data_IF_341418191788
#
_entry.id   IF_341418191788
#
_cell.length_a   1.000
_cell.length_b   1.000
_cell.length_c   1.000
_cell.angle_alpha   90.00
_cell.angle_beta   90.00
_cell.angle_gamma   90.00
#
_symmetry.space_group_name_H-M   'P 1'
#
loop_
_entity.id
_entity.type
_entity.pdbx_description
1 polymer ?
#
# COMPACT_ATOMS: atom_id res chain seq x y z
N UNK A 1 -8.29 5.36 3.21
CA UNK A 1 -8.48 3.98 2.84
C UNK A 1 -9.70 3.97 2.77
N UNK A 2 -10.03 2.28 1.71
CA UNK A 2 -11.69 2.34 1.56
C UNK A 2 -12.20 1.63 2.47
N UNK A 3 -13.53 2.20 2.85
CA UNK A 3 -14.72 1.59 3.88
C UNK A 3 -14.34 0.26 4.07
N UNK A 4 -13.60 -0.13 5.47
CA UNK A 4 -13.64 -1.12 6.10
C UNK A 4 -14.30 -1.95 6.58
N UNK A 5 -14.18 -3.82 6.88
CA UNK A 5 -15.08 -4.52 7.81
C UNK A 5 -14.34 -5.06 8.86
N UNK A 6 -14.35 -4.52 10.15
CA UNK A 6 -13.46 -4.73 11.41
C UNK A 6 -13.67 -4.80 12.47
N UNK A 7 -13.70 -5.94 13.01
CA UNK A 7 -13.53 -6.18 15.14
C UNK A 7 -12.49 -5.43 16.06
N UNK A 8 -12.86 -5.05 17.07
CA UNK A 8 -13.05 -4.77 17.87
C UNK A 8 -13.13 -5.24 19.48
N UNK A 9 -12.26 -5.81 20.16
CA UNK A 9 -12.41 -7.01 21.09
C UNK A 9 -11.82 -6.44 22.59
N UNK A 10 -12.47 -6.35 23.66
CA UNK A 10 -11.56 -5.89 24.45
C UNK A 10 -11.96 -7.31 25.70
N UNK A 11 -11.25 -7.41 26.91
CA UNK A 11 -11.42 -8.22 28.00
C UNK A 11 -11.62 -7.55 29.28
N UNK A 12 -11.52 -5.99 29.63
CA UNK A 12 -11.06 -5.23 30.74
C UNK A 12 -12.06 -4.08 30.38
N UNK A 13 -12.17 -3.76 31.76
CA UNK A 13 -13.32 -2.22 31.83
C UNK A 13 -12.16 -1.35 31.41
N UNK A 14 -10.91 -1.02 31.59
CA UNK A 14 -10.04 -0.13 30.64
C UNK A 14 -10.11 -0.04 29.37
N UNK A 15 -9.73 -1.53 28.70
CA UNK A 15 -9.70 -1.75 27.56
C UNK A 15 -11.12 -1.72 26.99
N UNK A 16 -12.47 -1.86 27.32
CA UNK A 16 -14.25 -1.29 26.84
C UNK A 16 -13.76 -0.02 26.28
N UNK A 17 -12.88 0.92 27.64
CA UNK A 17 -13.09 2.32 27.31
C UNK A 17 -12.56 2.90 25.89
N UNK A 18 -11.18 2.36 25.73
CA UNK A 18 -10.61 2.20 24.64
C UNK A 18 -11.22 1.58 23.65
N UNK A 19 -11.88 0.57 23.34
CA UNK A 19 -12.71 0.16 22.13
C UNK A 19 -13.73 1.35 21.86
N UNK A 20 -14.61 1.92 22.98
CA UNK A 20 -15.57 2.79 22.68
C UNK A 20 -14.82 4.22 22.07
N UNK A 21 -13.54 4.42 22.04
CA UNK A 21 -12.98 5.96 21.47
C UNK A 21 -12.57 5.47 20.20
N UNK A 22 -12.17 3.99 20.05
CA UNK A 22 -11.21 3.15 19.01
C UNK A 22 -12.63 3.03 17.72
N UNK A 23 -13.66 2.77 18.28
CA UNK A 23 -14.99 2.50 17.55
C UNK A 23 -15.68 3.18 17.10
N UNK A 24 -15.91 4.22 17.62
CA UNK A 24 -16.05 6.20 17.54
C UNK A 24 -15.28 6.78 16.00
N UNK A 25 -14.20 6.23 15.92
CA UNK A 25 -13.44 7.41 15.46
C UNK A 25 -13.41 6.41 14.10
N UNK A 26 -13.52 5.29 14.22
CA UNK A 26 -13.53 4.55 12.59
C UNK A 26 -14.50 4.69 11.90
N UNK A 27 -16.01 4.50 13.02
CA UNK A 27 -17.66 4.48 12.42
C UNK A 27 -17.28 6.21 11.87
N UNK A 28 -16.90 7.16 12.59
CA UNK A 28 -17.03 8.86 11.44
C UNK A 28 -16.00 8.26 10.09
N UNK A 29 -14.70 7.91 10.13
CA UNK A 29 -14.10 7.47 9.28
C UNK A 29 -14.73 6.70 7.93
N UNK A 30 -15.62 6.18 8.35
CA UNK A 30 -16.98 5.91 7.24
C UNK A 30 -16.56 3.84 7.39
N UNK A 31 -16.22 3.12 8.49
CA UNK A 31 -15.68 2.00 8.52
C UNK A 31 -16.56 1.25 8.86
N UNK A 32 -17.13 0.02 8.94
CA UNK A 32 -18.16 -0.81 9.73
C UNK A 32 -17.69 -1.64 10.63
N UNK A 33 -18.09 -1.64 12.19
CA UNK A 33 -17.48 -1.72 13.22
C UNK A 33 -18.88 -2.94 13.85
N UNK A 34 -18.94 -4.24 13.31
CA UNK A 34 -19.72 -5.20 13.63
C UNK A 34 -19.81 -5.85 14.84
N UNK A 35 -20.19 -6.37 16.07
CA UNK A 35 -19.88 -6.93 16.73
C UNK A 35 -20.05 -8.54 16.67
N UNK A 36 -19.23 -9.03 16.19
CA UNK A 36 -19.19 -10.43 15.58
C UNK A 36 -18.35 -11.36 16.48
N UNK A 37 -18.63 -12.52 16.76
CA UNK A 37 -17.61 -13.79 17.74
C UNK A 37 -16.22 -13.47 16.64
N UNK A 38 -14.63 -14.08 17.54
CA UNK A 38 -13.20 -13.94 16.47
C UNK A 38 -13.71 -14.79 15.71
N UNK A 39 -14.34 -16.05 15.67
CA UNK A 39 -14.24 -16.84 14.46
C UNK A 39 -14.90 -16.16 12.90
N UNK A 40 -15.86 -15.37 13.51
CA UNK A 40 -17.03 -15.08 12.38
C UNK A 40 -16.33 -13.75 11.92
N UNK A 41 -15.94 -12.95 12.31
CA UNK A 41 -14.96 -11.79 12.28
C UNK A 41 -13.84 -12.50 11.17
N UNK A 42 -13.07 -13.30 11.90
CA UNK A 42 -12.05 -13.77 10.95
C UNK A 42 -11.89 -14.26 9.65
N UNK A 43 -13.05 -14.00 9.16
CA UNK A 43 -13.64 -14.45 8.16
C UNK A 43 -13.75 -13.39 7.42
N UNK A 44 -14.69 -13.09 8.00
CA UNK A 44 -15.66 -12.05 7.28
C UNK A 44 -15.07 -10.27 7.10
N UNK A 45 -14.12 -9.94 8.31
CA UNK A 45 -13.61 -8.87 8.33
C UNK A 45 -12.34 -8.64 7.96
N UNK A 46 -12.16 -7.49 7.09
CA UNK A 46 -10.13 -7.13 7.01
C UNK A 46 -9.55 -6.91 8.44
N UNK A 47 -10.12 -6.82 9.27
CA UNK A 47 -8.75 -6.10 10.55
C UNK A 47 -9.92 -6.47 11.44
N UNK A 48 -9.03 -7.36 12.47
CA UNK A 48 -9.42 -7.54 14.27
C UNK A 48 -8.72 -6.49 14.85
N UNK A 49 -8.77 -6.35 16.05
CA UNK A 49 -8.28 -5.39 17.19
C UNK A 49 -8.73 -5.79 18.25
N UNK A 50 -7.69 -6.40 19.02
CA UNK A 50 -7.56 -6.93 20.29
C UNK A 50 -6.83 -5.85 21.35
N UNK A 51 -7.75 -5.64 22.63
CA UNK A 51 -7.23 -4.45 23.00
C UNK A 51 -7.10 -5.17 24.79
N UNK A 52 -5.75 -5.49 25.02
CA UNK A 52 -5.60 -6.36 26.01
C UNK A 52 -4.01 -7.02 25.77
N UNK A 53 -3.50 -8.06 26.60
CA UNK A 53 -2.73 -9.14 26.35
C UNK A 53 -2.72 -9.48 25.18
N UNK A 54 -1.56 -9.38 24.43
CA UNK A 54 -1.05 -10.08 23.36
C UNK A 54 -1.31 -11.59 22.90
N UNK A 55 -0.78 -11.94 24.30
CA UNK A 55 -1.22 -13.51 24.53
C UNK A 55 -2.91 -14.08 24.36
N UNK A 56 -3.67 -13.32 24.66
CA UNK A 56 -5.07 -13.53 24.64
C UNK A 56 -5.35 -13.38 23.29
N UNK A 57 -5.09 -12.28 22.35
CA UNK A 57 -5.44 -12.23 20.69
C UNK A 57 -4.41 -13.54 20.15
N UNK A 58 -3.22 -13.87 20.38
CA UNK A 58 -3.05 -15.14 19.99
C UNK A 58 -4.02 -16.46 20.12
N UNK A 59 -4.06 -16.66 20.91
CA UNK A 59 -5.06 -18.00 21.87
C UNK A 59 -6.16 -18.05 21.23
N UNK A 60 -6.69 -16.57 20.78
CA UNK A 60 -7.95 -16.64 20.07
C UNK A 60 -8.21 -16.44 18.61
N UNK A 61 -6.96 -16.16 17.90
CA UNK A 61 -6.78 -16.49 16.74
C UNK A 61 -6.05 -17.75 15.83
N UNK A 62 -5.65 -18.02 16.52
CA UNK A 62 -4.65 -19.26 16.48
C UNK A 62 -5.60 -20.68 15.95
N UNK A 63 -6.60 -20.98 16.32
CA UNK A 63 -7.45 -21.98 15.52
C UNK A 63 -7.70 -21.82 14.06
N UNK A 64 -7.62 -20.44 13.50
CA UNK A 64 -8.35 -19.67 12.53
C UNK A 64 -7.12 -19.82 11.39
N UNK A 65 -5.75 -19.75 11.58
CA UNK A 65 -4.99 -19.37 10.92
C UNK A 65 -4.87 -20.42 9.74
N UNK A 66 -4.16 -19.97 8.78
CA UNK A 66 -4.65 -20.46 7.24
C UNK A 66 -2.73 -19.63 6.85
N UNK A 67 -2.93 -18.91 6.19
CA UNK A 67 -1.92 -18.26 5.15
C UNK A 67 -2.14 -16.19 5.50
N UNK A 68 -0.82 -15.83 5.10
CA UNK A 68 -0.64 -14.41 5.20
C UNK A 68 -1.96 -14.16 4.03
N UNK A 69 -1.59 -14.20 2.88
CA UNK A 69 -2.54 -13.97 1.78
C UNK A 69 -4.07 -13.91 2.09
N UNK A 70 -4.25 -14.62 3.06
CA UNK A 70 -5.92 -15.15 3.45
C UNK A 70 -6.77 -14.39 4.66
N UNK A 71 -5.54 -14.50 5.51
CA UNK A 71 -5.68 -14.33 6.41
C UNK A 71 -6.11 -12.89 6.89
N UNK A 72 -6.86 -12.47 8.13
CA UNK A 72 -7.01 -10.58 8.11
C UNK A 72 -6.56 -10.30 8.91
N UNK A 73 -5.99 -9.23 8.79
CA UNK A 73 -5.11 -8.24 9.53
C UNK A 73 -5.15 -8.24 10.91
N UNK A 74 -4.25 -8.43 11.84
CA UNK A 74 -4.73 -8.69 13.23
C UNK A 74 -4.17 -7.78 14.35
N UNK A 75 -3.84 -6.79 15.12
CA UNK A 75 -3.48 -5.84 16.28
C UNK A 75 -3.89 -6.05 17.86
N UNK A 76 -3.18 -5.85 18.35
CA UNK A 76 -2.96 -5.86 19.61
C UNK A 76 -2.57 -4.28 20.08
N UNK A 77 -3.54 -3.69 20.93
CA UNK A 77 -3.48 -2.61 21.41
C UNK A 77 -3.48 -3.19 23.04
N UNK A 78 -2.28 -2.34 23.86
CA UNK A 78 -2.35 -2.77 25.15
C UNK A 78 -3.78 -1.55 26.15
N UNK A 79 -4.30 -2.07 27.11
CA UNK A 79 -5.21 -1.67 27.54
C UNK A 79 -5.09 0.45 28.06
N UNK A 80 -3.31 0.43 28.18
CA UNK A 80 -3.15 1.53 28.29
C UNK A 80 -2.75 2.72 27.27
N UNK A 81 -3.41 2.09 25.81
CA UNK A 81 -2.68 2.65 24.71
C UNK A 81 -1.52 3.32 24.13
N UNK A 82 -0.49 2.62 24.67
CA UNK A 82 0.75 2.57 24.54
C UNK A 82 1.26 2.36 23.09
N UNK A 83 1.21 0.99 23.12
CA UNK A 83 1.48 0.02 21.98
C UNK A 83 0.56 -0.65 20.86
N UNK A 84 0.45 -0.35 19.61
CA UNK A 84 -0.35 -1.54 18.58
C UNK A 84 0.70 -2.21 18.04
N UNK A 85 0.33 -3.31 17.87
CA UNK A 85 1.07 -4.34 18.08
C UNK A 85 0.67 -4.77 16.71
N UNK A 86 1.28 -5.45 15.18
CA UNK A 86 1.10 -5.62 14.46
C UNK A 86 1.16 -7.38 14.93
N UNK A 87 0.05 -8.09 14.64
CA UNK A 87 0.16 -9.20 15.26
C UNK A 87 0.30 -9.88 14.18
N UNK A 88 -0.45 -9.97 13.03
CA UNK A 88 -0.41 -11.27 11.80
C UNK A 88 -1.17 -10.35 10.70
N UNK A 89 -0.23 -10.80 9.19
CA UNK A 89 -0.71 -10.48 8.29
C UNK A 89 0.14 -8.62 7.81
N UNK A 90 1.12 -8.55 8.91
CA UNK A 90 1.56 -7.19 8.33
C UNK A 90 1.68 -6.44 7.29
N UNK A 91 2.39 -7.07 6.27
CA UNK A 91 2.37 -6.60 4.83
C UNK A 91 1.45 -6.42 4.47
N UNK A 92 1.14 -8.07 3.10
CA UNK A 92 -0.10 -8.07 2.86
C UNK A 92 -1.36 -8.07 2.94
N UNK A 93 -1.61 -8.45 4.20
CA UNK A 93 -2.73 -8.21 5.16
C UNK A 93 -3.16 -6.60 5.37
N UNK A 94 -1.77 -5.66 5.48
CA UNK A 94 -2.40 -4.23 5.79
C UNK A 94 -2.28 -4.12 7.17
N UNK A 95 -2.11 -5.33 8.18
CA UNK A 95 -1.69 -4.75 9.79
C UNK A 95 -0.48 -3.77 10.39
N UNK A 96 0.44 -3.67 9.48
CA UNK A 96 1.60 -2.68 9.65
C UNK A 96 1.03 -1.45 9.44
N UNK A 97 0.13 -0.83 8.16
CA UNK A 97 -0.38 0.43 7.61
C UNK A 97 -1.60 0.70 9.07
N UNK A 98 -2.52 -0.85 9.32
CA UNK A 98 -3.61 -0.49 10.24
C UNK A 98 -2.66 -0.28 11.75
N UNK A 99 -1.77 -0.51 12.13
CA UNK A 99 -1.46 -0.38 13.51
C UNK A 99 -0.70 1.07 13.15
N UNK A 100 -0.19 1.63 12.35
CA UNK A 100 -0.07 3.37 12.38
C UNK A 100 -1.03 3.74 12.07
N UNK A 101 -2.21 3.49 11.79
CA UNK A 101 -3.11 4.52 11.37
C UNK A 101 -4.20 4.41 13.61
N UNK A 102 -4.46 3.23 13.66
CA UNK A 102 -4.38 3.03 15.01
C UNK A 102 -3.52 3.75 16.17
N UNK A 103 -2.27 3.32 15.72
CA UNK A 103 -1.53 4.73 16.82
C UNK A 103 -1.58 5.80 16.82
N UNK A 104 -1.94 6.41 15.01
CA UNK A 104 -2.53 8.29 15.25
C UNK A 104 -4.13 8.38 15.62
N UNK A 105 -4.68 7.56 15.66
CA UNK A 105 -5.98 7.29 16.36
C UNK A 105 -5.56 7.82 18.21
N UNK A 106 -4.94 6.74 18.72
CA UNK A 106 -5.18 6.38 20.02
C UNK A 106 -4.02 6.71 20.93
N UNK A 107 -2.94 7.48 20.14
CA UNK A 107 -1.58 7.81 20.69
C UNK A 107 -0.45 6.81 20.90
N UNK A 108 -0.96 5.63 20.37
CA UNK A 108 0.18 4.36 20.99
C UNK A 108 1.15 4.44 19.92
N UNK A 109 2.27 3.75 20.53
CA UNK A 109 3.34 3.78 19.30
C UNK A 109 3.14 2.14 18.45
N UNK A 110 3.34 2.55 17.03
CA UNK A 110 3.43 1.34 16.07
C UNK A 110 4.08 0.32 16.34
N UNK A 111 4.11 -0.81 16.39
CA UNK A 111 5.22 -1.80 16.65
C UNK A 111 5.08 -2.92 15.67
N UNK A 112 5.75 -2.73 14.78
CA UNK A 112 5.62 -3.45 13.77
C UNK A 112 7.62 -4.35 13.65
N UNK A 113 7.13 -5.51 13.62
CA UNK A 113 8.26 -6.58 13.77
C UNK A 113 8.65 -7.34 12.31
N UNK A 114 8.01 -7.11 11.15
CA UNK A 114 7.94 -8.05 10.29
C UNK A 114 9.09 -7.99 9.38
N UNK A 115 10.44 -8.50 8.93
CA UNK A 115 11.95 -8.48 8.56
C UNK A 115 11.87 -7.81 7.38
N UNK A 116 11.09 -7.59 6.50
CA UNK A 116 10.97 -7.40 5.37
C UNK A 116 10.75 -5.20 5.31
N UNK A 117 10.07 -4.78 6.63
CA UNK A 117 9.81 -3.48 6.91
C UNK A 117 11.05 -3.21 7.56
N UNK A 118 11.74 -3.89 8.35
CA UNK A 118 12.83 -3.58 8.96
C UNK A 118 13.92 -3.70 8.49
N UNK A 119 14.24 -4.05 7.10
CA UNK A 119 15.54 -4.00 6.48
C UNK A 119 14.66 -3.17 4.69
N UNK A 120 13.81 -2.44 4.50
CA UNK A 120 13.74 -2.06 4.28
C UNK A 120 13.74 -2.18 2.39
N UNK A 121 13.73 -3.94 2.56
CA UNK A 121 14.24 -4.98 1.30
C UNK A 121 12.44 -4.62 0.32
N UNK A 122 12.53 -4.73 -0.97
CA UNK A 122 11.51 -4.52 -2.15
C UNK A 122 11.05 -5.71 -1.38
N UNK A 123 9.32 -5.78 -1.08
CA UNK A 123 8.41 -6.78 -1.13
C UNK A 123 7.78 -6.82 -2.16
N UNK A 124 7.58 -8.08 -3.34
CA UNK A 124 6.93 -8.07 -4.33
C UNK A 124 5.81 -8.58 -4.33
N UNK A 125 5.15 -8.92 -3.23
CA UNK A 125 3.70 -9.31 -2.89
C UNK A 125 2.89 -7.71 -2.86
N UNK A 126 3.62 -7.18 -1.77
CA UNK A 126 3.17 -6.17 -1.25
C UNK A 126 2.82 -4.97 -2.28
N UNK A 127 4.51 -4.98 -3.71
CA UNK A 127 4.49 -4.01 -4.99
C UNK A 127 2.74 -4.43 -5.43
N UNK A 128 2.42 -5.72 -5.52
CA UNK A 128 1.32 -6.52 -6.78
C UNK A 128 0.36 -6.16 -6.29
N UNK A 129 0.23 -6.11 -4.65
CA UNK A 129 -1.20 -5.55 -4.20
C UNK A 129 -1.34 -4.23 -4.15
N UNK A 130 -0.15 -3.14 -4.16
CA UNK A 130 -0.41 -1.91 -4.19
C UNK A 130 -0.90 -0.98 -5.69
N UNK A 131 -0.72 -2.00 -6.59
CA UNK A 131 -0.90 -1.97 -7.95
C UNK A 131 -1.98 -2.86 -8.55
N UNK A 132 -2.51 -3.60 -8.02
CA UNK A 132 -3.35 -4.43 -8.25
C UNK A 132 -3.21 -6.01 -9.10
N UNK A 133 -2.01 -6.05 -8.81
CA UNK A 133 -1.13 -7.27 -9.70
C UNK A 133 -1.29 -8.60 -9.21
N UNK A 134 -1.63 -9.56 -9.87
CA UNK A 134 -1.78 -10.87 -9.48
C UNK A 134 -0.38 -11.58 -9.76
N UNK A 135 -0.12 -12.01 -8.80
CA UNK A 135 1.26 -13.38 -8.60
C UNK A 135 0.75 -14.46 -9.81
N UNK A 136 1.58 -14.47 -10.62
CA UNK A 136 1.60 -16.26 -11.24
C UNK A 136 1.99 -17.24 -10.04
N UNK A 137 2.81 -17.16 -9.24
CA UNK A 137 3.59 -18.17 -8.28
C UNK A 137 3.82 -17.58 -6.90
N UNK A 138 3.14 -17.61 -5.99
CA UNK A 138 3.45 -17.00 -4.39
C UNK A 138 4.50 -17.94 -3.83
N UNK A 139 4.83 -19.43 -4.11
CA UNK A 139 6.13 -19.80 -3.85
C UNK A 139 7.44 -18.76 -4.38
N UNK A 140 7.61 -18.51 -5.60
CA UNK A 140 8.26 -17.93 -6.12
C UNK A 140 8.39 -16.46 -5.80
N UNK A 141 7.41 -15.69 -5.68
CA UNK A 141 7.32 -14.98 -4.84
C UNK A 141 8.33 -14.71 -3.51
N UNK A 142 8.25 -15.92 -2.88
CA UNK A 142 8.87 -15.59 -1.00
C UNK A 142 10.08 -15.97 -1.34
N UNK A 143 10.83 -17.25 -2.55
CA UNK A 143 12.20 -17.14 -2.70
C UNK A 143 12.67 -15.70 -2.99
N UNK A 144 12.22 -14.82 -4.28
CA UNK A 144 12.56 -13.58 -4.63
C UNK A 144 12.44 -12.92 -3.01
N UNK A 145 11.61 -12.41 -2.20
CA UNK A 145 11.30 -11.96 -1.05
C UNK A 145 12.87 -12.59 -0.08
N UNK A 146 13.19 -14.09 -0.39
CA UNK A 146 14.61 -14.06 0.46
C UNK A 146 15.74 -13.67 -0.15
N UNK A 147 15.72 -13.64 -1.63
CA UNK A 147 16.89 -13.48 -2.26
C UNK A 147 17.11 -12.21 -1.97
N UNK A 148 16.28 -11.03 -1.69
CA UNK A 148 16.55 -9.59 -1.90
C UNK A 148 16.86 -9.60 -0.14
N UNK A 149 16.30 -10.04 0.69
CA UNK A 149 17.34 -10.12 2.08
C UNK A 149 18.47 -10.52 2.03
N UNK A 150 19.10 -11.29 1.20
CA UNK A 150 20.11 -11.69 1.34
C UNK A 150 21.39 -10.60 0.59
N UNK A 151 20.61 -9.67 0.07
CA UNK A 151 21.46 -8.85 -0.59
C UNK A 151 22.11 -9.42 -2.19
N UNK A 152 20.87 -10.22 -2.81
CA UNK A 152 21.03 -10.80 -4.11
C UNK A 152 20.39 -9.82 -5.46
N UNK A 153 20.84 -9.74 -6.47
CA UNK A 153 19.84 -9.27 -7.68
C UNK A 153 18.53 -9.77 -7.92
N UNK A 154 18.10 -8.95 -7.97
CA UNK A 154 16.89 -9.92 -8.83
C UNK A 154 16.71 -9.12 -10.06
N UNK A 155 16.23 -9.36 -11.24
CA UNK A 155 16.08 -8.65 -12.50
C UNK A 155 14.48 -8.36 -12.93
N UNK A 156 14.55 -7.34 -12.98
CA UNK A 156 12.88 -6.75 -13.01
C UNK A 156 12.97 -5.93 -14.57
N UNK A 157 11.44 -5.86 -14.99
CA UNK A 157 11.37 -6.28 -16.37
C UNK A 157 9.83 -5.47 -16.92
N UNK A 158 8.85 -4.76 -17.27
CA UNK A 158 7.83 -4.70 -17.46
C UNK A 158 7.35 -4.05 -19.09
N UNK A 159 6.11 -4.67 -19.16
CA UNK A 159 5.82 -3.93 -20.34
C UNK A 159 4.57 -2.60 -19.98
N UNK A 160 4.21 -2.46 -18.75
CA UNK A 160 3.79 -1.10 -18.53
C UNK A 160 5.37 -0.19 -17.76
N UNK A 161 4.64 1.09 -18.45
CA UNK A 161 5.54 2.40 -17.95
C UNK A 161 5.47 2.45 -16.70
N UNK A 162 6.82 2.62 -15.87
CA UNK A 162 6.32 2.86 -14.10
C UNK A 162 7.17 4.43 -13.79
N UNK A 163 7.01 4.84 -13.09
CA UNK A 163 7.51 5.83 -12.34
C UNK A 163 8.39 5.47 -11.10
N UNK A 164 9.82 6.53 -11.00
CA UNK A 164 10.56 6.00 -9.96
C UNK A 164 11.90 5.27 -10.25
N UNK A 165 12.66 5.44 -9.52
CA UNK A 165 13.97 4.22 -9.38
C UNK A 165 13.67 3.27 -8.77
N UNK A 166 14.09 2.19 -9.47
CA UNK A 166 14.28 0.69 -9.01
C UNK A 166 14.72 0.70 -7.31
N UNK A 167 13.76 -0.37 -6.49
CA UNK A 167 14.27 -0.33 -5.26
C UNK A 167 15.72 -1.06 -5.26
N UNK A 168 16.15 -1.25 -4.20
CA UNK A 168 17.64 -1.93 -4.15
C UNK A 168 17.51 -3.49 -4.15
N UNK A 169 18.68 -3.98 -4.61
CA UNK A 169 18.37 -5.23 -5.31
C UNK A 169 17.85 -5.69 -6.51
N UNK A 170 16.92 -4.65 -6.90
CA UNK A 170 16.15 -4.71 -8.66
C UNK A 170 17.25 -3.89 -9.19
N UNK A 171 17.70 -5.23 -10.33
CA UNK A 171 18.41 -4.77 -11.72
C UNK A 171 17.41 -4.53 -12.70
N UNK A 172 17.48 -3.67 -13.78
CA UNK A 172 16.44 -3.75 -14.88
C UNK A 172 17.36 -4.83 -16.77
N UNK A 173 16.64 -5.54 -15.85
CA UNK A 173 16.95 -6.55 -16.77
C UNK A 173 16.10 -7.35 -17.41
N UNK A 174 16.19 -8.22 -18.95
CA UNK A 174 14.92 -8.75 -19.22
C UNK A 174 15.26 -10.23 -19.14
N UNK A 175 14.36 -10.87 -18.96
CA UNK A 175 14.26 -12.72 -18.34
C UNK A 175 15.18 -13.29 -18.79
N UNK A 176 14.95 -12.80 -20.92
CA UNK A 176 15.46 -14.16 -21.25
C UNK A 176 16.63 -13.77 -21.59
N UNK A 177 17.16 -12.75 -21.83
CA UNK A 177 18.54 -12.60 -21.84
C UNK A 177 19.39 -12.02 -20.46
N UNK A 178 18.80 -12.26 -19.72
CA UNK A 178 19.29 -11.61 -18.24
C UNK A 178 20.03 -12.90 -17.52
N UNK A 179 21.22 -12.14 -16.83
CA UNK A 179 22.09 -13.28 -15.94
C UNK A 179 21.47 -13.56 -14.87
N UNK A 180 20.59 -12.64 -13.88
CA UNK A 180 19.71 -12.93 -12.53
C UNK A 180 19.67 -14.62 -12.87
N UNK A 181 19.86 -14.85 -11.32
CA UNK A 181 19.27 -15.93 -11.15
C UNK A 181 17.33 -16.44 -10.71
N UNK A 182 16.95 -14.99 -10.14
CA UNK A 182 15.63 -14.85 -10.50
C UNK A 182 14.88 -13.52 -10.58
N UNK A 183 13.55 -13.47 -11.51
CA UNK A 183 13.33 -12.08 -12.54
C UNK A 183 11.79 -12.14 -12.22
N UNK A 184 11.47 -10.80 -11.75
CA UNK A 184 10.04 -10.29 -11.62
C UNK A 184 9.30 -9.50 -13.13
N UNK A 185 8.25 -10.12 -13.95
CA UNK A 185 8.24 -9.23 -15.19
C UNK A 185 6.92 -9.30 -14.97
N UNK A 186 6.46 -7.79 -15.52
CA UNK A 186 4.95 -7.57 -15.64
C UNK A 186 4.60 -7.42 -16.83
N UNK A 187 3.74 -8.06 -17.05
CA UNK A 187 3.10 -8.39 -18.77
C UNK A 187 1.58 -8.07 -18.53
N UNK A 188 1.23 -8.18 -19.42
CA UNK A 188 -0.51 -7.79 -20.08
C UNK A 188 -1.46 -8.99 -19.73
N UNK A 189 -0.73 -10.48 -19.58
CA UNK A 189 -1.29 -11.51 -20.25
C UNK A 189 0.03 -13.29 -19.48
N UNK A 190 -0.76 -13.86 -18.84
CA UNK A 190 0.37 -14.82 -18.72
C UNK A 190 1.37 -15.44 -20.36
N UNK A 191 2.17 -15.91 -19.95
CA UNK A 191 3.19 -16.95 -21.63
C UNK A 191 2.62 -17.75 -22.54
N UNK A 192 1.80 -18.82 -21.21
CA UNK A 192 1.06 -19.75 -21.97
C UNK A 192 0.04 -19.61 -22.87
N UNK A 193 -0.14 -18.51 -23.56
CA UNK A 193 -1.55 -17.90 -24.61
C UNK A 193 -0.70 -17.50 -25.92
N UNK A 194 0.43 -16.97 -25.65
CA UNK A 194 1.07 -16.20 -26.88
C UNK A 194 2.87 -16.94 -27.52
N UNK A 195 2.43 -18.59 -27.36
CA UNK A 195 3.93 -19.19 -27.74
C UNK A 195 3.69 -20.34 -28.56
N UNK A 196 3.35 -20.57 -30.08
CA UNK A 196 2.14 -21.93 -30.79
C UNK A 196 3.26 -22.64 -31.28
N UNK A 197 4.80 -22.34 -30.90
CA UNK A 197 5.65 -22.69 -31.37
C UNK A 197 6.47 -23.88 -30.31
N UNK A 198 6.77 -25.84 -31.04
CA UNK A 198 6.92 -26.44 -30.13
C UNK A 198 8.57 -26.09 -29.65
N UNK A 199 9.34 -25.33 -30.70
CA UNK A 199 10.92 -25.54 -30.58
C UNK A 199 11.26 -24.35 -29.01
N UNK A 200 10.15 -23.39 -28.60
CA UNK A 200 10.20 -22.62 -27.54
C UNK A 200 9.66 -22.86 -26.02
N UNK A 201 8.82 -23.92 -26.61
CA UNK A 201 8.53 -24.71 -24.96
C UNK A 201 9.63 -24.86 -23.87
N UNK A 202 10.76 -25.34 -24.48
CA UNK A 202 12.11 -25.62 -23.06
C UNK A 202 12.71 -24.18 -22.68
N UNK A 203 12.90 -23.37 -23.65
CA UNK A 203 13.17 -22.18 -22.68
C UNK A 203 12.00 -21.21 -21.61
N UNK A 204 10.76 -21.45 -22.47
CA UNK A 204 9.33 -21.00 -21.90
C UNK A 204 9.33 -21.85 -20.49
N UNK A 205 9.88 -23.52 -19.83
CA UNK A 205 9.80 -23.78 -19.11
C UNK A 205 10.33 -23.36 -18.19
N UNK A 206 11.88 -22.89 -18.88
CA UNK A 206 13.01 -22.82 -17.59
C UNK A 206 12.62 -21.06 -17.08
N UNK A 207 12.15 -20.33 -17.50
CA UNK A 207 11.75 -18.84 -17.66
C UNK A 207 10.62 -19.32 -16.42
N UNK A 208 9.37 -19.53 -16.45
CA UNK A 208 8.50 -19.92 -15.21
C UNK A 208 8.91 -20.31 -14.37
N UNK A 209 10.28 -21.09 -13.88
CA UNK A 209 10.80 -21.55 -12.86
C UNK A 209 11.58 -20.30 -12.26
N UNK A 210 11.83 -19.62 -13.11
CA UNK A 210 12.73 -18.48 -12.55
C UNK A 210 12.64 -16.82 -12.61
N UNK A 211 11.47 -16.91 -13.44
CA UNK A 211 10.59 -15.45 -13.55
C UNK A 211 9.12 -16.07 -12.98
N UNK A 212 9.89 -14.80 -11.66
CA UNK A 212 7.69 -14.53 -11.31
C UNK A 212 7.56 -13.79 -12.32
N UNK A 213 5.56 -13.75 -12.63
CA UNK A 213 5.10 -12.83 -13.50
C UNK A 213 4.13 -12.30 -12.79
N UNK A 214 3.99 -10.95 -13.04
CA UNK A 214 2.75 -10.29 -12.20
C UNK A 214 2.01 -9.78 -13.85
N UNK A 215 0.83 -10.02 -13.21
CA UNK A 215 -0.59 -9.55 -14.36
C UNK A 215 -1.67 -8.58 -13.73
N UNK A 216 -1.73 -7.31 -14.34
CA UNK A 216 -3.04 -6.70 -14.04
C UNK A 216 -4.39 -7.00 -14.12
N UNK A 217 -4.83 -7.04 -13.37
CA UNK A 217 -6.63 -6.90 -13.49
C UNK A 217 -7.11 -5.77 -13.14
N UNK A 218 -7.03 -5.22 -14.54
CA UNK A 218 -7.44 -3.59 -14.76
C UNK A 218 -8.93 -3.83 -15.22
N UNK A 219 -9.80 -4.61 -15.18
CA UNK A 219 -10.92 -4.59 -15.91
C UNK A 219 -11.98 -4.96 -14.29
N UNK A 220 -13.16 -4.06 -14.74
CA UNK A 220 -14.30 -4.26 -13.58
C UNK A 220 -15.51 -4.29 -14.52
N UNK A 221 -16.05 -5.42 -14.53
CA UNK A 221 -17.35 -5.51 -14.83
C UNK A 221 -18.64 -5.63 -14.36
N UNK A 222 -19.27 -4.51 -15.15
CA UNK A 222 -20.59 -4.29 -14.43
C UNK A 222 -21.65 -4.89 -14.90
N UNK A 223 -22.45 -5.65 -14.35
CA UNK A 223 -23.47 -6.76 -14.56
C UNK A 223 -24.47 -6.72 -14.16
N UNK A 224 -25.50 -6.79 -14.85
CA UNK A 224 -27.32 -6.75 -14.40
C UNK A 224 -27.85 -8.03 -15.18
N UNK A 225 -28.63 -8.59 -14.11
CA UNK A 225 -29.55 -9.67 -14.56
C UNK A 225 -30.59 -9.54 -14.04
N UNK A 226 -31.42 -10.30 -14.83
CA UNK A 226 -33.17 -11.10 -13.82
C UNK A 226 -32.72 -11.60 -12.67
N UNK A 227 -33.71 -11.67 -11.52
CA UNK A 227 -33.83 -12.84 -10.30
C UNK A 227 -33.71 -14.03 -10.87
N UNK A 228 -33.30 -14.74 -9.89
CA UNK A 228 -32.74 -15.99 -10.29
C UNK A 228 -32.16 -16.04 -11.52
N UNK A 229 -31.24 -15.40 -12.21
CA UNK A 229 -30.83 -16.13 -13.65
C UNK A 229 -29.75 -17.06 -13.35
N UNK A 230 -29.64 -18.11 -14.78
CA UNK A 230 -29.46 -19.45 -14.41
C UNK A 230 -27.82 -19.14 -14.43
N UNK A 231 -26.68 -19.27 -13.71
CA UNK A 231 -25.19 -19.24 -13.29
C UNK A 231 -24.15 -19.40 -14.65
N UNK A 232 -24.73 -20.91 -15.01
CA UNK A 232 -23.87 -20.82 -16.13
C UNK A 232 -23.92 -20.87 -17.78
N UNK A 233 -25.33 -20.10 -18.14
CA UNK A 233 -26.07 -18.68 -19.03
C UNK A 233 -25.05 -17.62 -18.61
N UNK A 234 -25.34 -16.90 -17.17
CA UNK A 234 -24.67 -15.99 -17.02
C UNK A 234 -23.19 -16.16 -17.22
N UNK A 235 -22.29 -17.09 -16.83
CA UNK A 235 -21.26 -17.34 -16.99
C UNK A 235 -20.66 -17.40 -18.69
N UNK A 236 -21.33 -18.55 -19.57
CA UNK A 236 -21.15 -18.15 -21.25
C UNK A 236 -21.20 -17.01 -21.65
N UNK A 237 -22.46 -16.14 -21.06
CA UNK A 237 -22.80 -15.08 -21.98
C UNK A 237 -21.24 -13.81 -21.51
N UNK A 238 -21.08 -14.07 -20.45
CA UNK A 238 -19.67 -13.28 -19.73
C UNK A 238 -18.46 -13.72 -20.48
N UNK A 239 -18.53 -15.08 -20.70
CA UNK A 239 -16.98 -15.25 -21.28
C UNK A 239 -17.17 -15.16 -22.23
N UNK A 240 -18.11 -14.70 -23.43
CA UNK A 240 -18.28 -14.41 -24.84
C UNK A 240 -18.27 -13.00 -25.26
N UNK A 241 -18.73 -12.42 -24.20
CA UNK A 241 -18.69 -10.85 -24.38
C UNK A 241 -17.35 -10.50 -23.94
N UNK A 242 -16.45 -10.95 -22.99
CA UNK A 242 -14.98 -10.04 -22.95
C UNK A 242 -14.23 -11.10 -23.85
N UNK A 243 -14.81 -12.32 -24.64
CA UNK A 243 -14.09 -12.87 -25.98
C UNK A 243 -14.15 -11.30 -27.02
N UNK A 244 -15.29 -10.61 -27.02
CA UNK A 244 -15.72 -10.04 -28.12
C UNK A 244 -14.76 -8.74 -27.89
N UNK A 245 -14.23 -8.60 -26.45
CA UNK A 245 -13.52 -7.62 -26.33
C UNK A 245 -12.15 -7.95 -26.77
N UNK A 246 -11.65 -9.00 -26.76
CA UNK A 246 -9.66 -9.68 -26.29
C UNK A 246 -9.48 -9.30 -25.77
N UNK A 247 -10.77 -9.78 -24.40
CA UNK A 247 -10.18 -9.46 -22.80
C UNK A 247 -10.15 -11.02 -22.77
N UNK A 248 -9.11 -11.34 -21.47
CA UNK A 248 -8.93 -12.87 -20.98
C UNK A 248 -10.17 -12.53 -19.40
N UNK A 249 -10.54 -13.48 -19.08
CA UNK A 249 -11.44 -13.36 -17.74
C UNK A 249 -10.40 -13.50 -16.63
N UNK A 250 -9.41 -13.80 -16.58
CA UNK A 250 -7.98 -12.97 -15.67
C UNK A 250 -7.84 -11.90 -15.33
N UNK A 251 -8.10 -11.01 -16.33
CA UNK A 251 -8.11 -9.92 -16.47
C UNK A 251 -9.16 -8.84 -15.38
N UNK A 252 -10.42 -9.77 -15.10
CA UNK A 252 -11.46 -9.02 -14.29
C UNK A 252 -10.86 -9.00 -13.29
N UNK A 253 -10.54 -8.05 -12.38
CA UNK A 253 -10.25 -7.92 -10.87
C UNK A 253 -11.72 -7.76 -9.89
N UNK A 254 -12.49 -6.93 -10.49
CA UNK A 254 -14.20 -6.47 -9.94
C UNK A 254 -15.14 -6.79 -10.92
N UNK A 255 -16.08 -7.62 -10.05
CA UNK A 255 -17.24 -7.69 -10.57
C UNK A 255 -18.35 -5.95 -9.95
N UNK A 256 -19.15 -5.25 -10.39
CA UNK A 256 -20.10 -4.71 -9.94
C UNK A 256 -21.61 -4.23 -10.52
N UNK A 257 -22.16 -4.42 -9.30
CA UNK A 257 -23.60 -4.38 -9.51
C UNK A 257 -24.33 -3.26 -8.91
N UNK A 258 -26.07 -3.48 -8.16
CA UNK A 258 -26.59 -2.91 -7.56
C UNK A 258 -27.22 -3.49 -6.23
N UNK A 259 -27.06 -2.95 -5.06
CA UNK A 259 -27.42 -3.65 -3.92
C UNK A 259 -28.62 -4.72 -3.86
N UNK A 260 -29.85 -4.40 -4.68
CA UNK A 260 -31.02 -5.21 -4.88
C UNK A 260 -30.16 -6.55 -4.87
N UNK A 261 -29.06 -6.49 -6.08
CA UNK A 261 -28.59 -8.29 -6.85
C UNK A 261 -27.48 -8.47 -5.88
N UNK A 262 -26.77 -8.20 -4.14
CA UNK A 262 -25.94 -8.72 -3.47
C UNK A 262 -26.09 -10.41 -3.47
N UNK A 263 -27.00 -10.53 -3.10
CA UNK A 263 -27.13 -11.66 -2.89
C UNK A 263 -28.13 -12.54 -4.51
N UNK A 264 -27.85 -12.37 -5.34
CA UNK A 264 -28.15 -12.71 -6.46
C UNK A 264 -26.99 -14.02 -6.86
N UNK A 265 -27.57 -15.34 -6.82
CA UNK A 265 -26.72 -16.62 -6.69
C UNK A 265 -25.73 -16.94 -8.01
N UNK A 266 -26.36 -16.53 -9.47
CA UNK A 266 -25.60 -16.34 -10.94
C UNK A 266 -24.35 -15.60 -10.37
N UNK A 267 -24.44 -13.69 -10.12
CA UNK A 267 -23.36 -12.92 -9.87
C UNK A 267 -22.25 -13.86 -9.07
N UNK A 268 -22.65 -14.18 -7.38
CA UNK A 268 -21.86 -14.71 -7.13
C UNK A 268 -20.85 -15.96 -7.10
N UNK A 269 -21.48 -16.75 -8.29
CA UNK A 269 -20.69 -17.86 -8.68
C UNK A 269 -19.93 -17.45 -9.99
N UNK A 270 -20.20 -16.44 -10.74
CA UNK A 270 -19.40 -15.28 -11.75
C UNK A 270 -18.29 -15.26 -11.14
N UNK A 271 -18.20 -14.30 -9.67
CA UNK A 271 -16.99 -14.04 -8.88
C UNK A 271 -16.78 -14.98 -8.45
N UNK A 272 -16.53 -15.82 -8.14
CA UNK A 272 -15.90 -17.34 -7.88
C UNK A 272 -15.26 -17.66 -8.71
N UNK A 273 -16.08 -18.03 -10.27
CA UNK A 273 -15.05 -18.33 -11.25
C UNK A 273 -14.11 -17.54 -11.72
N UNK A 274 -14.45 -16.07 -11.59
CA UNK A 274 -13.80 -15.37 -12.17
C UNK A 274 -12.53 -14.81 -11.14
N UNK A 275 -12.76 -15.24 -10.01
CA UNK A 275 -11.50 -15.09 -8.58
C UNK A 275 -11.83 -13.50 -8.28
N UNK A 276 -12.96 -12.95 -8.48
CA UNK A 276 -12.77 -11.52 -8.90
C UNK A 276 -12.96 -10.88 -7.32
N UNK A 277 -13.17 -9.57 -6.97
CA UNK A 277 -13.57 -8.36 -6.08
C UNK A 277 -15.02 -8.46 -6.38
N UNK A 278 -16.28 -8.63 -5.52
CA UNK A 278 -17.68 -8.08 -5.90
C UNK A 278 -17.55 -6.88 -4.67
N UNK A 279 -18.46 -5.70 -6.07
CA UNK A 279 -19.07 -4.51 -5.24
C UNK A 279 -20.29 -4.29 -5.98
N UNK A 280 -20.92 -3.86 -4.77
CA UNK A 280 -22.37 -3.48 -4.98
C UNK A 280 -22.47 -2.10 -4.64
N UNK A 281 -23.54 -0.88 -5.02
CA UNK A 281 -23.77 0.08 -5.12
C UNK A 281 -25.31 0.20 -4.56
N UNK A 282 -25.73 1.10 -3.74
CA UNK A 282 -27.00 1.45 -3.91
C UNK A 282 -27.55 2.11 -5.20
N UNK A 283 -29.00 2.33 -5.38
CA UNK A 283 -28.96 2.89 -6.35
C UNK A 283 -28.89 4.65 -6.41
N UNK A 284 -28.64 5.26 -5.40
CA UNK A 284 -28.27 6.95 -5.30
C UNK A 284 -26.86 6.88 -5.24
N UNK A 285 -26.01 6.07 -5.13
CA UNK A 285 -24.59 5.96 -5.65
C UNK A 285 -24.67 6.10 -7.10
N UNK A 286 -25.19 5.04 -7.23
CA UNK A 286 -25.01 5.04 -9.12
C UNK A 286 -25.63 6.19 -9.80
N UNK A 287 -26.64 6.65 -9.63
CA UNK A 287 -27.08 8.51 -9.81
C UNK A 287 -26.39 9.33 -10.07
N UNK A 288 -25.69 9.26 -8.98
CA UNK A 288 -24.03 10.23 -8.52
C UNK A 288 -23.03 10.41 -9.10
N UNK A 289 -23.17 8.80 -9.92
CA UNK A 289 -21.93 8.52 -10.92
C UNK A 289 -21.93 9.50 -12.49
N UNK A 290 -20.52 10.09 -11.95
CA UNK A 290 -20.78 11.09 -13.59
C UNK A 290 -19.99 10.57 -14.46
N UNK A 291 -21.05 11.05 -16.03
CA UNK A 291 -21.21 10.43 -17.22
C UNK A 291 -22.40 10.17 -17.99
N UNK A 292 -22.60 9.80 -19.69
CA UNK A 292 -23.66 9.73 -19.97
C UNK A 292 -23.86 8.14 -20.59
N UNK A 293 -24.95 7.67 -19.78
CA UNK A 293 -25.54 6.35 -19.70
C UNK A 293 -26.42 6.63 -20.61
N UNK A 294 -26.72 4.40 -21.01
CA UNK A 294 -28.21 4.32 -21.89
C UNK A 294 -29.12 3.94 -20.85
N UNK A 295 -30.05 4.86 -20.89
CA UNK A 295 -30.92 4.76 -19.77
C UNK A 295 -32.20 3.83 -20.21
N UNK A 296 -32.48 2.86 -19.45
CA UNK A 296 -33.77 1.64 -19.63
C UNK A 296 -35.03 1.97 -18.96
N UNK A 297 -35.88 2.31 -19.41
CA UNK A 297 -37.28 2.43 -18.46
C UNK A 297 -37.55 1.33 -17.82
N UNK A 298 -37.54 0.14 -17.86
CA UNK A 298 -37.81 -0.88 -17.41
C UNK A 298 -36.98 -1.13 -15.97
N UNK A 299 -35.39 -0.84 -16.20
CA UNK A 299 -34.66 -0.98 -15.36
C UNK A 299 -35.02 0.36 -14.24
N UNK A 300 -34.98 1.32 -14.49
CA UNK A 300 -35.44 2.23 -13.70
C UNK A 300 -36.38 2.40 -12.76
N UNK A 301 -37.81 1.41 -13.34
CA UNK A 301 -39.06 1.40 -12.63
C UNK A 301 -38.55 0.56 -11.16
N UNK A 302 -37.76 -0.85 -11.64
CA UNK A 302 -37.28 -2.10 -10.80
C UNK A 302 -36.40 -1.28 -9.61
N UNK A 303 -35.63 -0.56 -10.40
CA UNK A 303 -33.95 -0.46 -9.84
C UNK A 303 -33.27 1.16 -9.14
N UNK A 304 -34.46 2.41 -9.67
CA UNK A 304 -34.41 3.51 -9.34
C UNK A 304 -33.58 3.92 -10.30
N UNK A 305 -32.59 3.18 -11.29
CA UNK A 305 -31.70 3.90 -11.81
C UNK A 305 -31.55 3.43 -13.58
N UNK A 306 -31.43 3.78 -14.33
CA UNK A 306 -32.18 3.58 -15.77
C UNK A 306 -31.21 2.61 -16.15
N UNK A 307 -29.82 2.13 -15.94
CA UNK A 307 -28.75 1.51 -16.55
C UNK A 307 -27.68 0.90 -15.65
N UNK A 308 -27.98 0.05 -14.59
CA UNK A 308 -27.15 -0.68 -13.42
C UNK A 308 -25.22 -1.08 -14.20
N UNK A 309 -25.45 -1.80 -15.27
CA UNK A 309 -24.05 -2.24 -15.71
C UNK A 309 -22.88 -1.19 -15.69
N UNK A 310 -23.14 -0.35 -16.71
CA UNK A 310 -22.41 0.83 -16.63
C UNK A 310 -22.05 1.46 -15.34
N UNK A 311 -23.03 1.83 -15.07
CA UNK A 311 -22.89 2.68 -13.82
C UNK A 311 -22.42 2.64 -12.67
N UNK A 312 -22.21 0.64 -12.46
CA UNK A 312 -21.87 0.69 -11.40
C UNK A 312 -20.29 -0.10 -11.98
N UNK A 313 -20.07 -0.22 -13.12
CA UNK A 313 -18.34 -0.30 -13.75
C UNK A 313 -17.87 0.90 -13.82
N UNK A 314 -18.40 2.36 -14.23
CA UNK A 314 -18.26 3.49 -13.93
C UNK A 314 -17.73 3.67 -12.34
N UNK A 315 -19.00 3.30 -11.50
CA UNK A 315 -18.75 3.86 -10.08
C UNK A 315 -16.90 3.45 -9.57
N UNK A 316 -16.99 1.95 -10.22
CA UNK A 316 -15.22 1.74 -9.96
C UNK A 316 -14.28 2.24 -10.63
N UNK A 317 -14.43 1.94 -12.40
CA UNK A 317 -13.28 2.85 -13.17
C UNK A 317 -13.92 3.90 -13.85
N UNK A 318 -13.95 5.13 -13.91
CA UNK A 318 -14.18 5.96 -14.58
C UNK A 318 -14.25 6.05 -16.12
N UNK A 319 -13.10 5.09 -16.70
CA UNK A 319 -12.82 4.92 -18.50
C UNK A 319 -13.59 3.81 -18.37
N UNK A 320 -14.79 4.17 -19.30
CA UNK A 320 -15.80 2.90 -20.02
C UNK A 320 -14.89 2.57 -21.03
N UNK A 321 -14.66 1.11 -21.38
CA UNK A 321 -13.93 0.59 -22.49
C UNK A 321 -15.39 -0.11 -23.39
N UNK A 322 -15.86 -0.77 -22.61
CA UNK A 322 -16.92 -1.14 -23.31
C UNK A 322 -18.66 -0.92 -22.77
N UNK A 323 -19.46 -0.14 -23.51
CA UNK A 323 -21.10 0.11 -23.15
C UNK A 323 -21.73 -1.14 -22.85
N UNK A 324 -23.35 -0.72 -22.20
CA UNK A 324 -24.16 -1.99 -21.95
C UNK A 324 -24.12 -2.95 -23.55
N UNK A 325 -23.85 -4.03 -23.08
CA UNK A 325 -24.32 -5.05 -24.01
C UNK A 325 -25.28 -6.40 -23.76
N UNK A 326 -25.98 -6.30 -24.30
CA UNK A 326 -27.33 -7.40 -23.81
C UNK A 326 -26.87 -8.50 -24.15
N UNK A 327 -27.37 -9.20 -23.47
CA UNK A 327 -27.34 -11.03 -23.39
C UNK A 327 -28.59 -11.27 -23.09
N UNK A 328 -29.24 -12.29 -23.19
CA UNK A 328 -30.32 -13.18 -23.08
C UNK A 328 -30.93 -13.73 -21.45
N UNK A 329 -29.50 -13.83 -20.89
CA UNK A 329 -29.52 -13.74 -19.53
C UNK A 329 -28.81 -12.48 -18.66
N UNK A 330 -28.33 -11.51 -19.03
CA UNK A 330 -27.00 -10.44 -18.42
C UNK A 330 -27.28 -9.63 -19.35
N UNK A 331 -26.81 -8.49 -18.68
CA UNK A 331 -26.19 -7.77 -19.56
C UNK A 331 -24.82 -6.96 -18.71
N UNK A 332 -23.93 -6.66 -19.51
CA UNK A 332 -22.41 -6.31 -19.25
C UNK A 332 -22.22 -4.89 -19.48
N UNK A 333 -21.05 -4.24 -18.92
CA UNK A 333 -21.01 -3.13 -19.27
C UNK A 333 -18.88 -3.35 -19.03
N UNK A 334 -18.08 -2.72 -19.15
CA UNK A 334 -16.66 -3.33 -18.64
C UNK A 334 -15.82 -1.36 -18.58
N UNK A 335 -15.53 -1.06 -17.72
CA UNK A 335 -14.91 -0.16 -16.94
C UNK A 335 -13.55 -0.75 -17.15
N UNK A 336 -12.24 0.44 -17.17
CA UNK A 336 -11.28 -0.05 -16.90
C UNK A 336 -10.09 0.70 -16.21
N UNK A 337 -9.17 0.48 -15.47
CA UNK A 337 -8.59 0.77 -14.35
C UNK A 337 -7.33 1.47 -15.24
N UNK A 338 -7.00 2.75 -15.09
CA UNK A 338 -4.99 3.39 -15.25
C UNK A 338 -4.24 2.12 -13.72
N UNK A 339 -3.43 1.56 -14.31
CA UNK A 339 -2.14 1.02 -13.26
C UNK A 339 -1.31 1.88 -13.85
N UNK A 340 -0.70 3.15 -12.89
CA UNK A 340 0.61 3.61 -12.87
C UNK A 340 1.39 2.99 -12.19
N UNK A 341 2.31 1.79 -12.91
CA UNK A 341 3.03 1.60 -11.96
C UNK A 341 4.62 2.82 -11.17
N UNK A 342 4.49 2.72 -10.18
CA UNK A 342 5.66 3.56 -9.21
C UNK A 342 6.38 2.98 -8.49
N UNK A 343 7.14 3.07 -8.24
CA UNK A 343 8.26 2.95 -7.01
C UNK A 343 8.35 3.90 -6.47
N UNK A 344 8.77 3.82 -4.75
CA UNK A 344 8.56 4.57 -3.86
C UNK A 344 9.93 5.23 -4.10
N UNK A 345 9.55 6.62 -4.49
CA UNK A 345 10.99 7.25 -4.84
C UNK A 345 12.06 6.94 -2.90
N UNK A 346 13.56 6.85 -3.32
CA UNK A 346 14.43 6.74 -2.16
C UNK A 346 14.21 8.40 -1.61
N UNK A 347 14.21 8.37 -0.40
CA UNK A 347 14.58 9.79 0.46
C UNK A 347 15.35 9.81 1.07
N UNK A 348 16.20 10.92 1.77
CA UNK A 348 17.28 11.06 2.18
C UNK A 348 16.66 10.28 4.04
N UNK A 349 18.16 9.58 4.57
CA UNK A 349 17.98 9.51 6.09
C UNK A 349 18.78 10.42 6.83
N UNK A 350 17.76 11.44 7.74
CA UNK A 350 17.92 12.28 8.68
C UNK A 350 18.86 11.75 10.00
N UNK A 351 19.89 12.48 10.41
CA UNK A 351 20.87 12.27 11.61
C UNK A 351 21.09 13.80 11.97
N UNK A 352 20.15 13.28 13.38
CA UNK A 352 20.36 14.41 14.37
C UNK A 352 20.34 14.28 15.51
N UNK A 353 21.00 15.31 16.78
CA UNK A 353 21.32 15.29 18.17
C UNK A 353 22.75 16.26 18.37
N UNK A 354 22.98 16.76 19.53
CA UNK A 354 23.75 17.57 19.78
C UNK A 354 25.35 17.48 19.41
N UNK A 355 26.07 18.21 19.14
CA UNK A 355 27.29 18.33 18.86
C UNK A 355 27.85 17.36 20.32
N UNK A 356 28.71 16.55 19.54
CA UNK A 356 29.71 15.56 19.84
C UNK A 356 29.00 13.89 20.75
N UNK A 357 27.64 14.02 20.24
CA UNK A 357 26.79 12.98 20.84
C UNK A 357 26.98 11.52 20.04
N UNK A 358 28.00 11.44 19.22
CA UNK A 358 28.30 10.19 18.57
C UNK A 358 27.79 9.88 17.16
N UNK A 359 26.87 11.28 16.78
CA UNK A 359 26.61 10.82 15.12
C UNK A 359 27.32 10.26 14.08
N UNK A 360 28.38 10.66 14.11
CA UNK A 360 29.47 10.17 12.82
C UNK A 360 29.92 8.62 13.39
N UNK A 361 30.37 8.47 14.06
CA UNK A 361 30.25 7.06 14.81
C UNK A 361 29.03 6.29 14.69
N UNK A 362 28.34 6.38 14.92
CA UNK A 362 26.41 6.07 14.86
C UNK A 362 26.49 5.52 13.57
N UNK A 363 26.60 7.02 12.33
CA UNK A 363 26.48 6.36 11.19
C UNK A 363 27.65 5.73 9.97
N UNK A 364 28.84 5.82 10.81
CA UNK A 364 30.29 4.78 10.38
C UNK A 364 29.88 3.28 10.74
N UNK A 365 29.44 2.95 11.94
CA UNK A 365 29.19 1.76 12.53
C UNK A 365 27.96 1.11 11.88
N UNK A 366 26.70 2.15 11.59
CA UNK A 366 25.43 1.54 11.42
C UNK A 366 25.31 1.82 10.11
N UNK A 367 25.54 2.30 9.01
CA UNK A 367 25.47 1.83 7.38
C UNK A 367 26.65 1.65 7.06
N UNK A 368 28.25 2.14 7.57
CA UNK A 368 29.21 1.42 6.92
C UNK A 368 29.38 -0.36 6.98
N UNK A 369 29.22 -0.51 8.07
CA UNK A 369 29.04 -2.23 8.90
C UNK A 369 28.08 -3.08 7.83
N UNK A 370 26.95 -2.33 7.72
CA UNK A 370 25.75 -3.19 7.41
C UNK A 370 25.86 -3.67 5.65
N UNK A 371 26.45 -2.63 4.96
CA UNK A 371 26.78 -3.10 3.50
C UNK A 371 25.14 -2.23 2.36
N UNK A 372 24.72 -1.30 3.67
CA UNK A 372 23.94 -0.92 3.27
C UNK A 372 23.92 0.47 2.28
N UNK A 373 23.73 0.50 1.16
CA UNK A 373 24.79 1.81 -0.01
C UNK A 373 23.92 2.89 -0.07
N UNK A 374 23.70 3.05 0.95
CA UNK A 374 23.26 4.97 1.12
C UNK A 374 24.75 5.73 1.40
N UNK A 375 24.81 6.51 0.30
CA UNK A 375 25.46 7.36 0.48
C UNK A 375 26.16 8.16 1.61
N UNK A 376 27.12 8.42 2.53
CA UNK A 376 27.09 8.71 3.81
C UNK A 376 27.42 10.46 3.26
N UNK A 377 26.81 11.42 3.26
CA UNK A 377 26.85 12.72 3.05
C UNK A 377 27.58 13.33 4.29
N UNK A 378 28.72 14.59 3.57
CA UNK A 378 29.24 15.24 4.32
C UNK A 378 27.78 15.86 5.13
N UNK A 379 28.38 16.29 6.25
CA UNK A 379 27.85 17.55 6.94
C UNK A 379 27.47 18.61 6.70
N UNK A 380 25.77 19.03 6.80
CA UNK A 380 24.92 20.24 5.63
C UNK A 380 26.40 21.40 6.10
N UNK A 381 26.99 22.06 5.13
CA UNK A 381 27.68 22.96 5.31
C UNK A 381 26.83 24.63 5.82
N UNK A 382 27.53 24.82 6.96
CA UNK A 382 26.62 25.95 7.68
C UNK A 382 26.93 26.78 6.97
N UNK A 383 27.71 27.23 6.02
CA UNK A 383 28.13 28.43 4.98
C UNK A 383 26.63 28.38 4.08
N UNK A 384 26.41 27.57 3.23
CA UNK A 384 25.06 26.96 2.97
C UNK A 384 23.91 27.95 3.47
N UNK A 385 23.46 28.26 4.98
CA UNK A 385 22.88 28.68 5.78
C UNK A 385 22.70 29.80 5.84
N UNK A 386 24.27 30.55 5.94
CA UNK A 386 24.54 31.68 6.17
C UNK A 386 23.11 33.13 5.49
N UNK A 387 22.81 33.03 4.29
CA UNK A 387 21.77 33.54 3.52
C UNK A 387 20.10 33.89 4.64
N UNK A 388 20.04 32.58 4.73
CA UNK A 388 18.69 31.86 5.96
C UNK A 388 18.71 32.55 7.35
N UNK A 389 19.81 32.62 7.57
CA UNK A 389 20.14 33.38 9.05
C UNK A 389 20.35 34.60 9.08
N UNK A 390 20.85 35.58 7.74
CA UNK A 390 20.74 36.92 7.62
C UNK A 390 19.20 37.27 7.58
N UNK A 391 18.18 36.40 7.00
CA UNK A 391 17.30 37.22 6.72
C UNK A 391 15.82 37.11 7.90
N UNK A 392 16.11 35.73 8.45
CA UNK A 392 15.97 35.26 10.04
C UNK A 392 16.08 36.87 10.88
N UNK A 393 17.46 37.18 11.20
CA UNK A 393 17.91 38.17 11.97
C UNK A 393 17.15 39.19 11.55
N UNK A 394 17.16 39.61 10.40
CA UNK A 394 16.78 40.70 9.50
C UNK A 394 15.04 41.17 9.52
N UNK A 395 14.64 40.35 9.18
CA UNK A 395 13.03 39.96 8.54
C UNK A 395 12.03 38.80 9.79
N UNK A 396 12.97 38.66 10.72
CA UNK A 396 12.20 37.41 11.56
C UNK A 396 11.32 36.37 10.51
N UNK A 397 10.52 35.68 11.35
CA UNK A 397 10.56 34.59 11.01
C UNK A 397 9.72 33.82 9.68
N UNK A 398 8.21 34.81 9.68
CA UNK A 398 7.38 34.77 8.34
C UNK A 398 8.37 34.82 6.96
N UNK A 399 9.27 36.11 6.75
CA UNK A 399 9.64 36.00 5.81
C UNK A 399 10.44 34.68 5.31
N UNK A 400 11.30 34.19 6.74
CA UNK A 400 11.98 33.36 6.32
C UNK A 400 11.69 31.71 6.09
N UNK A 401 10.13 31.66 6.47
CA UNK A 401 9.88 30.37 6.31
C UNK A 401 9.29 29.76 4.99
N UNK A 402 9.55 30.99 3.73
CA UNK A 402 9.02 30.57 2.25
C UNK A 402 10.25 30.26 1.67
N UNK A 403 11.47 30.88 1.70
CA UNK A 403 12.85 30.50 1.85
C UNK A 403 13.37 29.20 2.54
N UNK A 404 13.20 28.84 3.69
CA UNK A 404 13.82 28.02 4.15
C UNK A 404 12.96 26.42 3.45
N UNK A 405 11.43 26.61 3.33
CA UNK A 405 10.93 25.44 2.58
C UNK A 405 11.20 25.12 1.60
N UNK A 406 12.21 26.15 0.33
CA UNK A 406 12.33 25.96 -0.65
C UNK A 406 14.23 25.42 -0.65
N UNK A 407 14.91 25.38 0.56
CA UNK A 407 15.98 25.48 0.49
C UNK A 407 15.70 24.12 0.92
N UNK A 408 14.60 23.59 2.09
CA UNK A 408 14.64 22.22 2.41
C UNK A 408 14.22 20.97 1.30
N UNK A 409 13.27 21.84 0.36
CA UNK A 409 13.58 21.17 -0.98
C UNK A 409 14.76 20.83 -1.67
N UNK A 410 15.32 21.93 -1.91
CA UNK A 410 16.49 21.86 -2.46
C UNK A 410 17.82 20.50 -1.73
N UNK A 411 17.87 20.82 -0.53
CA UNK A 411 18.44 20.09 0.23
C UNK A 411 18.26 18.07 -0.01
N UNK A 412 16.82 18.14 0.32
CA UNK A 412 15.81 16.82 0.25
C UNK A 412 16.26 16.03 -1.11
N UNK A 413 16.03 16.66 -2.08
CA UNK A 413 16.55 16.38 -3.61
C UNK A 413 17.92 16.17 -3.25
N UNK A 414 18.75 16.90 -3.26
CA UNK A 414 20.27 16.76 -3.46
C UNK A 414 20.73 15.56 -2.73
N UNK A 415 20.21 15.31 -1.13
CA UNK A 415 20.61 14.14 -0.67
C UNK A 415 19.86 12.99 -0.72
N UNK A 416 19.11 12.80 -1.64
CA UNK A 416 18.21 11.62 -1.98
C UNK A 416 19.04 10.11 -1.99
N UNK A 417 18.56 9.35 -1.19
CA UNK A 417 19.59 8.35 -1.41
C UNK A 417 20.44 8.29 -0.12
N UNK A 418 21.00 9.72 0.76
CA UNK A 418 21.95 9.91 1.40
C UNK A 418 21.52 9.95 2.92
N UNK A 419 22.65 9.35 3.74
CA UNK A 419 22.28 9.31 4.84
C UNK A 419 23.28 11.19 5.29
N UNK A 420 22.41 12.57 5.52
CA UNK A 420 22.33 13.41 6.20
C UNK A 420 22.59 13.51 7.45
N UNK A 421 23.86 14.15 8.09
CA UNK A 421 23.92 14.91 9.57
C UNK A 421 23.44 16.29 9.34
N UNK A 422 22.76 16.68 10.36
CA UNK A 422 22.67 17.93 10.77
C UNK A 422 23.77 18.24 11.69
N UNK A 423 24.24 19.44 11.40
CA UNK A 423 25.36 20.41 12.59
C UNK A 423 23.97 21.20 13.73
N UNK A 424 22.99 19.86 14.44
CA UNK A 424 22.47 20.58 15.51
C UNK A 424 22.59 20.59 16.46
N UNK A 425 22.61 21.91 17.46
CA UNK A 425 23.11 22.50 18.46
C UNK A 425 22.05 22.17 19.38
N UNK A 426 21.65 20.96 19.48
CA UNK A 426 20.76 20.40 21.24
C UNK A 426 20.81 20.65 22.05
N UNK A 427 20.00 19.79 22.91
CA UNK A 427 19.53 19.45 24.13
C UNK A 427 19.77 20.66 25.52
N UNK A 428 18.78 22.13 24.90
CA UNK A 428 18.39 23.07 25.57
C UNK A 428 19.47 24.38 25.08
N UNK A 429 20.40 24.23 25.23
CA UNK A 429 22.13 25.04 24.96
C UNK A 429 21.09 26.37 24.26
N UNK A 430 21.27 27.22 24.85
CA UNK A 430 20.82 28.37 24.25
C UNK A 430 22.11 29.30 23.98
N UNK A 431 22.92 29.29 22.37
CA UNK A 431 23.68 30.15 22.59
C UNK A 431 23.69 31.96 22.75
N UNK A 432 24.93 32.36 23.14
CA UNK A 432 24.60 33.91 23.89
C UNK A 432 24.96 34.78 22.43
N UNK A 433 25.56 34.21 21.79
CA UNK A 433 25.48 35.64 20.05
C UNK A 433 24.26 34.92 19.29
N UNK A 434 24.07 36.31 19.11
CA UNK A 434 22.88 36.38 18.02
C UNK A 434 22.80 35.41 16.66
N UNK A 435 23.89 35.60 16.26
CA UNK A 435 24.25 34.84 14.70
C UNK A 435 23.73 33.28 15.24
N UNK A 436 24.47 32.75 16.47
CA UNK A 436 24.61 31.44 16.86
C UNK A 436 23.14 30.62 17.06
N UNK A 437 22.71 32.26 17.75
CA UNK A 437 20.88 31.55 18.52
C UNK A 437 20.07 31.17 16.56
N UNK A 438 20.54 32.73 15.62
CA UNK A 438 19.27 32.56 14.13
C UNK A 438 19.96 31.27 13.73
N UNK A 439 20.95 30.91 13.60
CA UNK A 439 21.34 29.57 13.25
C UNK A 439 20.66 28.11 13.81
N UNK A 440 20.94 28.38 15.28
CA UNK A 440 20.18 27.40 15.63
C UNK A 440 18.48 27.25 15.45
N UNK A 441 18.03 27.95 15.67
CA UNK A 441 16.51 28.28 14.84
C UNK A 441 16.25 27.51 13.54
N UNK A 442 17.18 28.30 12.79
CA UNK A 442 17.25 28.00 11.24
C UNK A 442 17.38 26.48 10.98
N UNK A 443 18.58 25.91 11.77
CA UNK A 443 18.92 24.32 11.66
C UNK A 443 17.75 23.88 12.34
N UNK A 444 17.16 24.48 13.34
CA UNK A 444 15.58 23.27 13.91
C UNK A 444 14.51 23.01 12.68
N UNK A 445 14.55 24.83 12.36
CA UNK A 445 13.34 24.11 11.46
C UNK A 445 13.50 23.46 10.18
N UNK A 446 14.75 23.60 9.72
CA UNK A 446 15.16 22.55 8.68
C UNK A 446 14.94 20.99 9.09
N UNK A 447 15.27 20.66 10.38
CA UNK A 447 15.28 19.42 10.74
C UNK A 447 14.18 18.93 10.38
N UNK A 448 13.00 19.93 10.95
CA UNK A 448 11.29 19.45 11.32
C UNK A 448 11.01 19.48 9.49
N UNK A 449 11.35 20.29 8.68
CA UNK A 449 10.95 20.38 7.52
C UNK A 449 12.20 19.08 6.26
N UNK A 450 13.13 18.30 7.35
CA UNK A 450 14.00 17.42 6.18
C UNK A 450 13.30 16.03 6.88
N UNK A 451 13.11 16.69 8.34
CA UNK A 451 12.17 14.93 8.60
C UNK A 451 10.70 14.84 7.90
N UNK A 452 10.29 15.77 7.54
CA UNK A 452 9.02 15.52 6.90
C UNK A 452 9.20 14.72 5.15
N UNK A 453 10.35 14.71 4.15
CA UNK A 453 11.21 14.57 3.66
C UNK A 453 11.76 13.11 3.80
N UNK A 454 12.39 12.42 4.93
CA UNK A 454 12.98 11.73 5.51
C UNK A 454 12.31 10.33 5.57
N UNK A 455 13.07 9.47 4.88
CA UNK A 455 12.63 8.23 4.93
C UNK A 455 13.17 7.26 6.46
N UNK A 456 13.50 7.86 7.21
CA UNK A 456 14.22 7.88 8.54
C UNK A 456 15.04 8.60 9.19
N UNK A 457 14.38 8.97 10.76
CA UNK A 457 14.95 10.23 11.37
C UNK A 457 15.62 9.54 12.84
N UNK A 458 17.24 9.79 12.80
CA UNK A 458 17.94 9.43 13.86
C UNK A 458 17.60 10.02 14.81
N UNK A 459 17.72 10.51 16.05
CA UNK A 459 18.13 11.06 17.21
C UNK A 459 19.04 10.46 18.25
N UNK A 460 20.54 11.51 17.91
CA UNK A 460 21.41 11.02 18.98
C UNK A 460 21.86 11.45 20.29
N UNK A 461 21.75 10.78 21.64
CA UNK A 461 21.66 10.94 22.71
C UNK A 461 22.61 10.24 23.40
N UNK A 462 23.39 10.92 24.39
CA UNK A 462 24.58 10.39 24.84
C UNK A 462 25.68 9.19 24.20
N UNK A 463 25.53 9.01 22.87
CA UNK A 463 25.86 8.20 21.88
C UNK A 463 24.80 6.73 21.54
N UNK A 464 23.25 6.82 22.15
CA UNK A 464 22.59 6.28 22.09
C UNK A 464 21.06 5.85 20.64
N UNK A 465 21.56 5.67 19.91
CA UNK A 465 20.60 5.84 18.96
C UNK A 465 19.60 5.84 19.51
N UNK A 466 18.25 6.64 18.88
CA UNK A 466 16.53 6.84 18.79
C UNK A 466 16.08 6.76 17.43
N UNK A 467 15.76 5.96 17.01
CA UNK A 467 14.86 6.33 15.74
C UNK A 467 13.35 6.71 16.06
N UNK A 468 12.70 7.95 15.61
CA UNK A 468 12.12 8.79 15.51
C UNK A 468 11.06 8.48 14.37
N UNK A 469 11.45 8.13 13.48
CA UNK A 469 11.18 7.78 12.28
C UNK A 469 11.69 6.77 11.43
#
# INVERSE_FOLDING_TARGET
MGRMRLAIYAYTERGEKQKAILKKALEQRGNMVPELAVREAFQSCELLIFIGATGIAVRKIAPYLKDKFSDPAVLCLDEHGMHCIALLSGHVGGANAAAVEIASITGAEAVISTATDLNHCFAVDLFAKEHGLQLSDRMLAKSISAALLRGEQVGFSSELPWKGSLPEGLIREDPESGDAALHIHICAAPPAERRKDEENKVSAASLLHRCLFLYPRPYCLGIGCRRGADAEEVLRSCLLFLKRQGISPEEVGVIASIDLKAQEAAILSLKDRLQASYRVFSAEQLLRVPGHFSESSFVKKVTGVGNVCERAAAAVYPKIVASKTCFPSATFALGKAEIPLSFREKRLTLVIGGAFQGKHRFVEQWYGNRKEEKRISPDLDREELEPLIRIFLQKGDIEAGHMLREKAEQIGNRYRDAVLILPTVGNGIVPEDAKERAEREVIGRLSVLLSEQADAVWKLECGIPIRLK
#
